data_IF_517694346003
#
_entry.id   IF_517694346003
#
_cell.length_a   1.000
_cell.length_b   1.000
_cell.length_c   1.000
_cell.angle_alpha   90.00
_cell.angle_beta   90.00
_cell.angle_gamma   90.00
#
_symmetry.space_group_name_H-M   'P 1'
#
loop_
_entity.id
_entity.type
_entity.pdbx_description
1 polymer ?
#
# COMPACT_ATOMS: atom_id res chain seq x y z
N UNK A 1 -14.94 -7.81 -22.26
CA UNK A 1 -14.18 -7.56 -21.21
C UNK A 1 -15.48 -7.61 -20.08
N UNK A 2 -15.12 -8.66 -19.08
CA UNK A 2 -15.82 -8.32 -17.59
C UNK A 2 -15.78 -7.13 -17.07
N UNK A 3 -17.53 -6.85 -16.73
CA UNK A 3 -17.12 -5.75 -15.84
C UNK A 3 -16.43 -5.83 -14.60
N UNK A 4 -15.86 -4.35 -14.13
CA UNK A 4 -15.06 -4.59 -12.89
C UNK A 4 -16.31 -5.10 -11.91
N UNK A 5 -16.05 -6.26 -11.02
CA UNK A 5 -17.31 -6.31 -9.95
C UNK A 5 -16.91 -5.27 -8.95
N UNK A 6 -16.35 -4.27 -8.79
CA UNK A 6 -16.17 -3.25 -8.01
C UNK A 6 -15.10 -3.79 -6.74
N UNK A 7 -14.48 -4.33 -6.75
CA UNK A 7 -13.21 -5.27 -5.74
C UNK A 7 -12.05 -4.07 -5.89
N UNK A 8 -11.83 -3.37 -4.55
CA UNK A 8 -10.71 -2.60 -4.64
C UNK A 8 -8.82 -3.05 -5.13
N UNK A 9 -8.56 -2.00 -5.36
CA UNK A 9 -6.66 -2.58 -5.35
C UNK A 9 -6.48 -2.58 -4.15
N UNK A 10 -5.84 -3.84 -3.26
CA UNK A 10 -5.14 -3.82 -1.94
C UNK A 10 -3.61 -3.57 -1.95
N UNK A 11 -2.82 -2.50 -1.57
CA UNK A 11 -1.50 -2.57 -1.28
C UNK A 11 -1.29 -3.04 0.42
N UNK A 12 -0.62 -4.13 0.58
CA UNK A 12 -0.02 -4.51 1.59
C UNK A 12 1.73 -4.01 2.25
N UNK A 13 1.85 -3.49 3.24
CA UNK A 13 3.16 -3.36 3.73
C UNK A 13 3.33 -4.77 4.72
N UNK A 14 4.81 -5.54 4.45
CA UNK A 14 5.11 -6.96 4.77
C UNK A 14 5.29 -6.65 6.21
N UNK A 15 6.48 -6.09 6.59
CA UNK A 15 6.87 -6.01 8.07
C UNK A 15 5.90 -5.73 8.86
N UNK A 16 5.63 -6.58 10.07
CA UNK A 16 4.57 -6.71 11.21
C UNK A 16 3.24 -6.33 10.76
N UNK A 17 2.91 -6.37 9.59
CA UNK A 17 1.70 -6.02 8.82
C UNK A 17 1.09 -8.00 8.12
N UNK A 18 1.88 -8.07 6.97
CA UNK A 18 1.79 -10.13 6.72
C UNK A 18 2.45 -10.74 7.77
N UNK A 19 3.53 -10.36 8.05
CA UNK A 19 4.52 -11.60 8.83
C UNK A 19 4.06 -10.80 10.28
N UNK A 20 4.32 -11.43 11.25
CA UNK A 20 4.18 -10.45 13.04
C UNK A 20 5.16 -10.59 13.33
N UNK A 21 6.29 -10.16 12.71
CA UNK A 21 7.85 -9.73 12.45
C UNK A 21 8.36 -8.29 12.09
N UNK A 22 9.35 -7.91 12.68
CA UNK A 22 10.37 -7.43 11.40
C UNK A 22 11.38 -7.96 10.59
N UNK A 23 11.78 -8.88 9.70
CA UNK A 23 12.25 -9.56 8.94
C UNK A 23 13.60 -9.38 8.97
N UNK A 24 13.69 -8.00 8.58
CA UNK A 24 15.36 -7.67 9.26
C UNK A 24 15.83 -7.98 10.23
N UNK A 25 15.58 -7.76 11.05
CA UNK A 25 15.29 -8.40 12.88
C UNK A 25 15.40 -9.84 12.74
N UNK A 26 14.33 -10.29 12.46
CA UNK A 26 14.31 -12.00 12.26
C UNK A 26 15.43 -12.60 11.93
N UNK A 27 15.99 -12.58 10.90
CA UNK A 27 16.69 -12.97 10.34
C UNK A 27 18.11 -12.41 11.10
N UNK A 28 18.51 -11.34 11.74
CA UNK A 28 19.75 -11.03 12.17
C UNK A 28 19.72 -11.83 13.97
N UNK A 29 18.43 -12.02 14.26
CA UNK A 29 18.40 -12.46 15.47
C UNK A 29 18.64 -13.94 15.62
N UNK A 30 17.57 -14.43 14.59
CA UNK A 30 17.41 -16.07 14.43
C UNK A 30 19.57 -17.04 13.80
N UNK A 31 20.16 -15.87 13.36
CA UNK A 31 21.58 -16.14 12.82
C UNK A 31 22.77 -16.00 14.00
N UNK A 32 22.18 -14.69 15.45
CA UNK A 32 22.88 -14.54 16.36
C UNK A 32 23.87 -13.94 15.88
N UNK A 33 22.93 -12.17 15.03
CA UNK A 33 24.17 -11.24 15.32
C UNK A 33 23.54 -10.67 15.59
N UNK A 34 22.24 -10.16 16.05
CA UNK A 34 21.94 -8.63 16.93
C UNK A 34 23.00 -7.81 17.13
N UNK A 35 23.88 -8.33 17.99
CA UNK A 35 25.26 -7.36 18.38
C UNK A 35 25.68 -6.27 17.35
N UNK A 36 26.05 -7.34 16.65
CA UNK A 36 27.08 -6.86 15.27
C UNK A 36 26.27 -5.87 14.21
N UNK A 37 24.94 -6.20 14.01
CA UNK A 37 24.19 -5.53 13.30
C UNK A 37 23.84 -4.32 14.46
N UNK A 38 23.64 -4.12 15.57
CA UNK A 38 23.60 -2.91 16.35
C UNK A 38 24.76 -2.18 15.99
N UNK A 39 26.14 -2.73 15.92
CA UNK A 39 27.47 -2.12 16.04
C UNK A 39 27.25 -1.36 13.99
N UNK A 40 26.43 -1.78 13.70
CA UNK A 40 26.54 -1.81 12.10
C UNK A 40 25.68 -0.62 11.85
N UNK A 41 24.59 -0.43 12.40
CA UNK A 41 23.39 0.69 12.29
C UNK A 41 23.94 1.95 13.30
N UNK A 42 25.15 2.18 14.02
CA UNK A 42 25.68 3.52 14.76
C UNK A 42 26.10 4.01 13.71
N UNK A 43 26.90 3.59 12.80
CA UNK A 43 27.36 4.20 10.91
C UNK A 43 27.09 4.21 9.97
N UNK A 44 26.17 3.15 9.54
CA UNK A 44 25.26 3.09 8.42
C UNK A 44 23.73 3.20 8.62
N UNK A 45 23.30 3.46 7.54
CA UNK A 45 21.58 3.65 7.10
C UNK A 45 21.15 2.28 7.40
N UNK A 46 20.18 2.12 7.96
CA UNK A 46 19.79 0.83 7.55
C UNK A 46 19.69 -0.70 6.70
N UNK A 47 19.30 0.05 5.22
CA UNK A 47 19.27 -1.01 4.64
C UNK A 47 21.17 -1.31 3.89
N UNK A 48 21.72 -0.09 4.29
CA UNK A 48 23.36 -0.43 3.95
C UNK A 48 23.55 -1.56 5.44
N UNK A 49 23.30 -1.17 6.49
CA UNK A 49 23.73 -2.04 7.52
C UNK A 49 23.20 -3.91 7.15
N UNK A 50 22.05 -3.90 7.13
CA UNK A 50 21.42 -5.35 6.67
C UNK A 50 22.67 -5.86 4.99
N UNK A 51 22.26 -5.14 4.51
CA UNK A 51 23.51 -5.41 3.28
C UNK A 51 24.90 -5.64 3.75
N UNK A 52 25.53 -5.50 4.29
CA UNK A 52 26.62 -5.20 5.16
C UNK A 52 26.85 -6.65 6.23
N UNK A 53 25.82 -6.65 6.90
CA UNK A 53 25.33 -7.70 7.86
C UNK A 53 25.12 -8.86 7.04
N UNK A 54 24.36 -8.96 5.93
CA UNK A 54 24.42 -10.55 5.27
C UNK A 54 25.70 -10.66 4.35
N UNK A 55 26.79 -10.06 4.48
CA UNK A 55 28.41 -10.03 3.85
C UNK A 55 28.77 -10.49 4.51
N UNK A 56 29.04 -9.98 6.42
CA UNK A 56 29.73 -10.50 7.23
C UNK A 56 28.86 -12.36 7.65
N UNK A 57 27.84 -12.16 7.47
CA UNK A 57 27.25 -13.84 7.42
C UNK A 57 27.90 -14.77 6.71
N UNK A 58 27.92 -13.95 5.45
CA UNK A 58 28.68 -14.96 4.64
C UNK A 58 30.01 -15.32 4.67
N UNK A 59 30.26 -14.11 4.79
CA UNK A 59 32.67 -14.89 5.06
C UNK A 59 32.59 -15.35 6.40
N UNK A 60 31.23 -15.61 7.40
CA UNK A 60 31.21 -16.66 8.53
C UNK A 60 31.03 -18.29 8.32
N UNK A 61 30.32 -18.37 6.66
CA UNK A 61 30.34 -19.27 6.00
C UNK A 61 28.38 -19.85 5.97
N UNK A 62 27.87 -18.63 6.69
CA UNK A 62 26.57 -18.75 6.23
C UNK A 62 26.22 -18.65 4.96
N UNK A 63 25.20 -19.19 4.31
CA UNK A 63 24.46 -19.28 3.05
C UNK A 63 23.20 -18.61 2.84
N UNK A 64 22.82 -18.30 1.56
CA UNK A 64 21.63 -17.85 1.41
C UNK A 64 20.06 -18.33 1.74
N UNK A 65 20.55 -20.10 1.44
CA UNK A 65 19.47 -20.69 1.93
C UNK A 65 19.33 -20.51 3.58
N UNK A 66 20.58 -20.66 4.40
CA UNK A 66 20.73 -20.14 5.97
C UNK A 66 19.29 -19.27 5.96
N UNK A 67 19.66 -18.09 5.73
CA UNK A 67 18.88 -17.09 5.82
C UNK A 67 17.31 -17.23 5.28
N UNK A 68 17.19 -17.72 4.09
CA UNK A 68 16.03 -18.56 3.40
C UNK A 68 15.05 -19.25 4.92
N UNK A 69 15.76 -20.37 5.20
CA UNK A 69 15.24 -21.29 6.06
C UNK A 69 14.79 -20.43 7.77
N UNK A 70 15.82 -19.46 8.21
CA UNK A 70 15.46 -18.48 9.30
C UNK A 70 13.71 -17.82 8.40
N UNK A 71 13.64 -17.37 7.21
CA UNK A 71 12.59 -16.84 6.78
C UNK A 71 11.17 -17.06 6.94
N UNK A 72 11.38 -18.50 6.77
CA UNK A 72 10.61 -20.03 6.26
C UNK A 72 9.95 -20.12 8.27
N UNK A 73 10.48 -19.73 9.10
CA UNK A 73 10.81 -20.06 10.45
C UNK A 73 9.33 -18.81 10.93
N UNK A 74 9.49 -17.55 10.32
CA UNK A 74 8.68 -16.13 10.01
C UNK A 74 7.55 -16.06 11.11
N UNK A 75 6.66 -15.84 11.92
CA UNK A 75 5.82 -15.68 12.11
C UNK A 75 4.68 -15.20 11.16
N UNK A 76 3.80 -15.74 10.39
CA UNK A 76 2.58 -15.73 9.71
C UNK A 76 1.40 -15.68 10.41
N UNK A 77 0.33 -15.29 10.70
CA UNK A 77 -0.55 -15.54 11.37
C UNK A 77 -1.80 -16.04 10.20
N UNK A 78 -2.45 -17.16 10.53
CA UNK A 78 -3.69 -17.85 9.36
C UNK A 78 -4.77 -17.16 8.72
N UNK A 79 -4.84 -16.04 9.90
CA UNK A 79 -6.32 -14.75 9.60
C UNK A 79 -5.75 -14.02 8.52
N UNK A 80 -4.59 -13.63 8.45
CA UNK A 80 -3.61 -13.29 7.17
C UNK A 80 -3.83 -13.77 5.55
N UNK A 81 -3.09 -15.10 5.81
CA UNK A 81 -3.46 -15.96 5.05
C UNK A 81 -4.53 -16.19 4.56
N UNK A 82 -5.82 -16.84 5.33
CA UNK A 82 -7.25 -16.74 4.84
C UNK A 82 -7.87 -15.38 4.41
N UNK A 83 -7.29 -13.78 4.43
CA UNK A 83 -7.82 -12.58 4.16
C UNK A 83 -7.32 -12.22 2.87
N UNK A 84 -5.83 -12.01 2.69
CA UNK A 84 -5.38 -12.18 1.21
C UNK A 84 -6.26 -13.25 0.05
N UNK A 85 -6.48 -15.17 0.34
CA UNK A 85 -6.95 -16.19 -0.99
C UNK A 85 -8.74 -15.23 -0.28
N UNK A 86 -8.59 -14.90 0.24
CA UNK A 86 -10.31 -14.68 0.43
C UNK A 86 -10.59 -13.05 -0.38
N UNK A 87 -9.39 -11.91 -0.11
CA UNK A 87 -9.68 -10.61 -0.77
C UNK A 87 -9.44 -11.25 -2.39
N UNK A 88 -8.69 -12.08 -2.92
CA UNK A 88 -8.43 -12.22 -3.97
C UNK A 88 -9.56 -13.24 -4.67
N UNK A 89 -10.28 -14.33 -3.99
CA UNK A 89 -11.26 -14.98 -4.47
C UNK A 89 -12.29 -13.72 -5.13
N UNK A 90 -12.09 -12.53 -4.15
CA UNK A 90 -13.39 -11.53 -4.37
C UNK A 90 -13.06 -10.61 -5.68
N UNK A 91 -11.83 -10.88 -6.30
CA UNK A 91 -11.53 -10.68 -7.21
C UNK A 91 -10.59 -9.12 -7.28
N UNK A 92 -9.63 -8.65 -5.99
CA UNK A 92 -9.28 -8.19 -5.26
C UNK A 92 -8.00 -8.43 -6.55
N UNK A 93 -7.12 -7.15 -6.90
CA UNK A 93 -5.94 -7.16 -7.03
C UNK A 93 -5.49 -6.89 -5.77
N UNK A 94 -4.35 -7.40 -5.76
CA UNK A 94 -3.36 -7.60 -4.10
C UNK A 94 -1.51 -7.13 -5.07
N UNK A 95 -1.15 -6.01 -4.14
CA UNK A 95 -0.08 -5.73 -4.41
C UNK A 95 0.66 -5.68 -3.30
N UNK A 96 1.87 -5.92 -3.06
CA UNK A 96 3.08 -5.84 -1.71
C UNK A 96 3.63 -4.30 -1.99
N UNK A 97 3.93 -3.29 -1.07
CA UNK A 97 4.67 -2.36 -1.12
C UNK A 97 5.27 -2.12 0.62
N UNK A 98 6.75 -2.66 0.33
CA UNK A 98 7.44 -2.64 1.43
C UNK A 98 8.88 -2.46 1.48
N UNK A 99 9.48 -1.59 2.45
CA UNK A 99 10.98 -1.46 2.71
C UNK A 99 11.93 -2.38 3.54
N UNK A 100 11.07 -3.87 3.20
CA UNK A 100 11.62 -4.45 3.70
C UNK A 100 12.65 -5.41 2.50
N UNK A 101 12.99 -6.63 2.14
CA UNK A 101 13.87 -6.58 0.62
C UNK A 101 13.03 -7.88 -0.63
N UNK A 102 13.48 -8.14 -1.54
CA UNK A 102 12.78 -9.02 -2.25
C UNK A 102 13.04 -10.46 -1.88
N UNK A 103 14.02 -10.76 -1.72
CA UNK A 103 14.19 -12.30 -1.54
C UNK A 103 13.97 -12.74 0.02
N UNK A 104 13.19 -11.71 0.90
CA UNK A 104 12.88 -11.84 2.42
C UNK A 104 11.24 -12.01 1.63
N UNK A 105 10.59 -10.97 1.27
CA UNK A 105 9.22 -11.39 1.21
C UNK A 105 9.01 -12.48 0.27
N UNK A 106 9.86 -12.59 -0.79
CA UNK A 106 9.57 -13.65 -1.60
C UNK A 106 9.86 -15.19 -1.25
N UNK A 107 10.56 -15.34 0.13
CA UNK A 107 10.99 -16.69 0.43
C UNK A 107 9.56 -16.57 1.53
N UNK A 108 8.85 -15.76 2.14
CA UNK A 108 8.15 -15.99 3.15
C UNK A 108 6.94 -16.19 2.47
N UNK A 109 6.70 -15.49 1.20
CA UNK A 109 5.21 -15.85 1.07
C UNK A 109 5.24 -16.98 -0.26
N UNK A 110 6.30 -17.05 -0.91
CA UNK A 110 6.44 -18.70 -1.52
C UNK A 110 6.19 -20.05 -0.19
N UNK A 111 7.10 -19.64 0.91
CA UNK A 111 6.58 -20.84 2.00
C UNK A 111 5.44 -21.10 2.31
N UNK A 112 4.09 -20.13 2.01
CA UNK A 112 3.18 -19.72 2.51
C UNK A 112 2.49 -20.19 1.24
N UNK A 113 2.40 -20.44 0.12
CA UNK A 113 1.97 -20.35 -1.00
C UNK A 113 1.03 -18.90 -1.57
N UNK A 114 1.81 -17.84 -0.73
CA UNK A 114 1.11 -16.95 -1.01
C UNK A 114 0.85 -15.95 -2.09
N UNK A 115 2.75 -16.48 -2.67
CA UNK A 115 2.99 -15.58 -3.92
C UNK A 115 2.41 -15.12 -5.17
N UNK A 116 1.21 -16.21 -5.75
CA UNK A 116 0.14 -16.50 -6.50
C UNK A 116 -0.47 -15.29 -6.76
N UNK A 117 -1.05 -15.10 -5.33
CA UNK A 117 -1.99 -13.92 -4.77
C UNK A 117 -1.53 -12.40 -5.22
N UNK A 118 -0.55 -11.97 -5.51
CA UNK A 118 0.07 -10.75 -5.75
C UNK A 118 0.57 -10.24 -6.90
N UNK A 119 -0.10 -9.86 -7.47
CA UNK A 119 0.22 -8.95 -9.02
C UNK A 119 1.30 -8.01 -8.86
N UNK A 120 2.24 -7.60 -7.70
CA UNK A 120 3.22 -7.19 -7.94
C UNK A 120 3.79 -6.78 -6.66
N UNK A 121 5.45 -6.67 -6.14
CA UNK A 121 5.92 -6.29 -5.30
C UNK A 121 6.96 -5.27 -5.32
N UNK A 122 6.79 -4.19 -4.50
CA UNK A 122 7.26 -2.77 -4.69
C UNK A 122 8.07 -3.05 -3.29
N UNK A 123 9.76 -3.13 -3.56
CA UNK A 123 10.09 -3.59 -2.63
C UNK A 123 11.87 -3.23 -2.69
N UNK A 124 13.02 -3.22 -1.92
CA UNK A 124 14.75 -3.36 -2.09
C UNK A 124 14.91 -4.32 -2.74
N UNK A 125 15.72 -3.97 -4.48
CA UNK A 125 16.14 -4.97 -4.90
C UNK A 125 16.97 -6.16 -3.88
N UNK A 126 17.09 -7.37 -4.02
CA UNK A 126 17.99 -8.01 -3.48
C UNK A 126 18.29 -9.48 -4.31
N UNK A 127 19.04 -10.01 -4.14
CA UNK A 127 19.54 -11.06 -4.89
C UNK A 127 20.94 -11.61 -4.82
N UNK A 128 20.83 -12.93 -4.83
CA UNK A 128 22.66 -13.78 -4.36
C UNK A 128 23.44 -13.52 -5.52
N UNK A 129 24.52 -13.21 -5.17
CA UNK A 129 25.56 -13.19 -5.91
C UNK A 129 26.28 -14.15 -6.72
N UNK A 130 26.99 -14.22 -7.68
CA UNK A 130 28.06 -15.24 -7.89
C UNK A 130 28.92 -15.82 -7.08
N UNK A 131 29.21 -15.07 -5.95
CA UNK A 131 30.15 -15.55 -4.50
C UNK A 131 29.10 -16.37 -3.54
N UNK A 132 27.57 -16.31 -3.82
CA UNK A 132 26.81 -17.04 -3.28
C UNK A 132 26.16 -15.50 -1.91
N UNK A 133 26.56 -14.55 -1.87
CA UNK A 133 26.46 -13.87 -0.74
C UNK A 133 25.19 -13.30 -1.35
N UNK A 134 24.08 -13.01 -0.09
CA UNK A 134 22.64 -11.93 -0.29
C UNK A 134 23.20 -11.03 -0.36
N UNK A 135 22.81 -10.25 -1.61
CA UNK A 135 22.89 -8.90 -1.80
C UNK A 135 21.56 -7.75 -1.72
N UNK A 136 21.53 -6.76 -0.98
CA UNK A 136 20.62 -6.21 -0.79
C UNK A 136 20.84 -4.29 -1.30
N UNK A 137 19.88 -4.06 -2.03
CA UNK A 137 19.93 -2.34 -2.63
C UNK A 137 18.58 -1.68 -2.18
N UNK A 138 19.09 -0.46 -2.28
CA UNK A 138 17.75 0.52 -2.10
C UNK A 138 17.32 0.96 -2.93
N UNK A 139 15.49 0.84 -2.66
CA UNK A 139 15.15 1.11 -3.87
C UNK A 139 15.73 2.29 -4.64
N UNK A 140 16.07 3.22 -3.84
CA UNK A 140 16.14 4.70 -4.28
C UNK A 140 17.54 4.63 -3.94
N UNK A 141 18.32 5.01 -4.57
CA UNK A 141 19.67 5.24 -4.72
C UNK A 141 20.15 6.63 -3.96
N UNK A 142 20.86 6.04 -2.66
CA UNK A 142 21.26 7.42 -1.73
C UNK A 142 22.10 7.09 -1.07
N UNK A 143 23.35 8.52 -1.46
CA UNK A 143 24.41 8.70 -0.86
C UNK A 143 25.89 9.47 -0.85
N UNK A 144 26.38 10.21 -0.34
CA UNK A 144 27.70 11.40 -0.84
C UNK A 144 27.83 11.12 -2.58
N UNK A 145 27.31 11.30 -3.52
CA UNK A 145 26.75 13.00 -3.81
C UNK A 145 24.99 12.89 -4.33
N UNK A 146 24.70 11.61 -4.53
CA UNK A 146 23.49 11.23 -4.89
C UNK A 146 22.03 11.54 -4.08
N UNK A 147 21.73 12.91 -4.13
CA UNK A 147 20.43 13.26 -3.44
C UNK A 147 19.95 11.97 -3.35
N UNK A 148 19.01 11.33 -1.90
CA UNK A 148 18.15 10.98 -2.08
C UNK A 148 16.61 10.83 -2.31
N UNK A 149 15.17 10.10 -2.23
CA UNK A 149 14.21 10.22 -3.06
C UNK A 149 13.13 11.70 -3.17
N UNK A 150 13.98 12.46 -1.96
CA UNK A 150 13.85 14.00 -2.07
C UNK A 150 12.56 14.09 -2.01
N UNK A 151 11.80 13.31 -0.86
CA UNK A 151 11.01 14.00 -0.24
C UNK A 151 10.98 14.58 0.98
N UNK A 152 10.30 15.18 1.52
CA UNK A 152 9.95 16.65 2.43
C UNK A 152 9.93 15.99 4.07
N UNK A 153 9.30 14.66 3.84
CA UNK A 153 8.90 13.98 5.13
C UNK A 153 9.52 12.98 5.77
N UNK A 154 9.92 13.56 7.49
CA UNK A 154 11.28 13.23 8.24
C UNK A 154 11.28 11.86 8.29
N UNK A 155 9.97 11.32 8.44
CA UNK A 155 9.43 10.12 8.56
C UNK A 155 10.06 9.03 7.13
N UNK A 156 10.32 9.46 6.32
CA UNK A 156 10.62 8.60 4.96
C UNK A 156 11.91 7.87 4.95
N UNK A 157 12.12 7.20 4.63
CA UNK A 157 13.80 6.07 5.25
C UNK A 157 14.04 6.87 3.66
N UNK A 158 15.43 7.25 3.35
CA UNK A 158 16.15 7.19 2.60
C UNK A 158 15.80 6.55 1.40
N UNK A 159 16.35 5.28 1.41
CA UNK A 159 16.25 3.89 0.39
C UNK A 159 14.88 3.80 0.19
N UNK A 160 14.03 4.38 0.82
CA UNK A 160 12.59 3.73 -0.19
C UNK A 160 11.48 4.67 0.32
N UNK A 161 10.81 5.43 -0.99
CA UNK A 161 9.94 6.19 -0.43
C UNK A 161 8.50 5.52 -0.76
N UNK A 162 7.62 4.77 -0.19
CA UNK A 162 6.66 4.28 -0.19
C UNK A 162 5.77 5.26 -1.39
N UNK A 163 5.36 6.53 -0.60
CA UNK A 163 4.56 7.49 -1.22
C UNK A 163 4.83 7.87 -2.48
N UNK A 164 6.38 7.90 -2.80
CA UNK A 164 6.03 7.79 -4.60
C UNK A 164 6.16 7.02 -5.37
N UNK A 165 5.91 5.56 -4.60
CA UNK A 165 5.69 4.24 -5.73
C UNK A 165 4.05 4.40 -5.14
N UNK A 166 3.56 4.81 -4.08
CA UNK A 166 2.19 4.68 -4.03
C UNK A 166 1.95 5.78 -5.07
N UNK A 167 1.75 6.99 -5.37
CA UNK A 167 1.57 7.66 -6.58
C UNK A 167 1.62 7.42 -7.63
N UNK A 168 2.82 6.63 -8.31
CA UNK A 168 3.17 5.44 -9.42
C UNK A 168 1.72 4.82 -9.80
N UNK A 169 0.91 4.07 -8.49
CA UNK A 169 0.26 2.90 -7.95
C UNK A 169 -1.03 3.41 -8.57
N UNK A 170 -1.49 4.83 -7.76
CA UNK A 170 -2.45 5.60 -7.97
C UNK A 170 -2.95 5.80 -9.49
N UNK A 171 -1.27 6.45 -10.07
CA UNK A 171 -1.65 6.81 -11.44
C UNK A 171 -1.83 5.22 -12.32
N UNK A 172 -1.21 4.90 -12.38
CA UNK A 172 -1.76 2.85 -13.07
C UNK A 172 -3.19 2.59 -13.11
N UNK A 173 -3.78 3.04 -11.57
CA UNK A 173 -4.98 2.65 -11.42
C UNK A 173 -6.17 3.96 -12.44
N UNK A 174 -5.77 4.95 -12.16
CA UNK A 174 -6.18 6.19 -12.98
C UNK A 174 -6.07 5.25 -14.64
N UNK A 175 -5.05 5.30 -15.03
CA UNK A 175 -5.21 5.43 -16.25
C UNK A 175 -5.50 3.67 -16.81
N UNK A 176 -5.49 2.98 -16.12
CA UNK A 176 -6.79 1.44 -16.68
C UNK A 176 -7.92 1.43 -16.29
N UNK A 177 -8.44 2.68 -15.51
CA UNK A 177 -9.80 3.10 -15.60
C UNK A 177 -10.30 3.90 -16.45
N UNK A 178 -9.58 4.90 -17.39
CA UNK A 178 -9.87 5.77 -18.58
C UNK A 178 -9.85 4.92 -19.64
N UNK A 179 -8.61 4.00 -19.81
CA UNK A 179 -9.07 2.76 -20.61
C UNK A 179 -9.75 1.84 -20.64
N UNK A 180 -10.01 1.57 -19.72
CA UNK A 180 -11.50 0.40 -19.22
C UNK A 180 -12.59 1.35 -19.41
N UNK A 181 -13.14 2.94 -19.71
CA UNK A 181 -13.70 3.10 -19.50
C UNK A 181 -15.09 3.31 -18.36
N UNK A 182 -14.26 2.86 -17.17
CA UNK A 182 -15.00 2.16 -15.81
C UNK A 182 -14.13 3.30 -14.87
N UNK A 183 -15.07 3.62 -13.73
CA UNK A 183 -14.58 4.09 -12.63
C UNK A 183 -13.36 3.67 -11.97
N UNK A 184 -12.03 4.36 -11.13
CA UNK A 184 -11.47 3.93 -10.52
C UNK A 184 -11.50 3.02 -9.61
N UNK A 185 -11.14 2.46 -8.87
CA UNK A 185 -11.03 1.09 -7.92
C UNK A 185 -10.79 1.51 -6.84
N UNK A 186 -11.36 1.80 -5.83
CA UNK A 186 -11.01 2.19 -4.21
C UNK A 186 -9.50 1.25 -4.22
N UNK A 187 -8.96 2.08 -3.43
CA UNK A 187 -7.22 1.35 -2.77
C UNK A 187 -7.18 1.25 -2.09
N UNK A 188 -6.89 0.02 -1.05
CA UNK A 188 -6.69 -0.15 0.39
C UNK A 188 -5.39 -0.50 0.82
N UNK A 189 -4.79 0.79 1.96
CA UNK A 189 -3.42 0.01 1.63
C UNK A 189 -3.28 0.18 3.27
N UNK A 190 -2.66 -1.05 3.94
CA UNK A 190 -2.48 -1.71 5.09
C UNK A 190 -0.70 -1.63 5.41
N UNK A 191 -0.54 -0.83 6.56
CA UNK A 191 0.53 -0.89 7.42
C UNK A 191 0.58 -0.84 8.96
N UNK A 192 2.02 -0.66 9.66
CA UNK A 192 1.88 -0.39 10.91
C UNK A 192 3.09 0.99 11.25
N UNK A 193 4.32 1.01 10.30
CA UNK A 193 5.19 1.58 10.60
C UNK A 193 5.34 3.06 10.27
N UNK A 194 6.44 4.24 10.63
CA UNK A 194 6.65 5.32 10.22
C UNK A 194 6.38 5.70 8.58
N UNK A 195 7.30 4.51 8.21
CA UNK A 195 7.19 4.22 6.73
C UNK A 195 6.38 4.37 6.14
N UNK A 196 4.92 3.97 6.36
CA UNK A 196 3.47 3.75 6.13
C UNK A 196 2.61 5.00 5.79
N UNK A 197 3.42 6.02 6.92
CA UNK A 197 2.66 7.37 6.79
C UNK A 197 2.86 8.23 5.50
N UNK A 198 3.89 8.61 4.97
CA UNK A 198 3.92 8.62 3.27
C UNK A 198 3.04 8.48 2.24
N UNK A 199 3.11 7.10 2.19
CA UNK A 199 1.78 6.32 1.16
C UNK A 199 0.48 7.09 1.71
N UNK A 200 0.29 6.93 2.88
CA UNK A 200 -1.06 6.85 3.27
C UNK A 200 -1.50 8.40 2.81
N UNK A 201 -0.62 9.64 2.67
CA UNK A 201 -0.94 11.05 2.35
C UNK A 201 -1.31 10.97 0.81
N UNK A 202 -1.07 9.88 0.21
CA UNK A 202 -1.09 10.49 -1.24
C UNK A 202 -2.60 9.50 -1.55
N UNK A 203 -3.31 8.65 -1.02
CA UNK A 203 -4.64 8.57 -0.49
C UNK A 203 -5.62 9.52 -0.87
N UNK A 204 -6.34 9.56 -1.37
CA UNK A 204 -7.69 10.39 -1.81
C UNK A 204 -8.93 10.12 -1.27
N UNK A 205 -9.80 10.77 -1.13
CA UNK A 205 -11.36 10.69 -0.97
C UNK A 205 -11.72 9.40 -1.54
N UNK A 206 -12.14 8.28 -0.66
CA UNK A 206 -12.67 7.42 -1.20
C UNK A 206 -11.68 6.07 -1.27
N UNK A 207 -10.48 6.01 -0.77
CA UNK A 207 -9.43 5.04 -0.75
C UNK A 207 -9.63 5.35 0.82
N UNK A 208 -8.56 4.14 1.24
CA UNK A 208 -8.84 3.33 2.62
C UNK A 208 -7.43 3.16 3.08
N UNK A 209 -7.41 3.75 4.31
CA UNK A 209 -5.75 3.57 5.21
C UNK A 209 -6.16 2.91 6.08
N UNK A 210 -5.37 1.75 6.74
CA UNK A 210 -5.53 0.75 7.43
C UNK A 210 -4.17 0.59 8.49
N UNK A 211 -4.04 1.34 9.23
CA UNK A 211 -3.18 1.46 10.26
C UNK A 211 -2.97 0.43 11.35
N UNK A 212 -2.39 -0.34 11.73
CA UNK A 212 -1.81 -1.11 12.94
C UNK A 212 -2.07 -0.39 14.30
N UNK A 213 -3.13 -0.67 15.03
CA UNK A 213 -3.28 0.29 16.13
C UNK A 213 -2.42 -0.16 17.26
N UNK A 214 -1.24 0.88 17.82
CA UNK A 214 -0.37 0.72 18.72
C UNK A 214 0.53 0.65 18.08
N UNK A 215 0.61 0.97 16.33
CA UNK A 215 2.06 1.05 16.24
C UNK A 215 2.52 2.37 15.66
N UNK A 216 3.70 3.16 15.40
CA UNK A 216 3.96 4.90 14.81
C UNK A 216 2.87 5.27 13.86
N UNK A 217 2.00 4.40 13.09
CA UNK A 217 1.74 5.05 11.81
C UNK A 217 0.38 5.96 12.61
N UNK A 218 0.10 5.26 13.30
CA UNK A 218 -1.69 5.65 13.99
C UNK A 218 -1.29 7.03 15.18
N UNK A 219 -0.16 7.49 15.01
CA UNK A 219 0.51 8.94 15.80
C UNK A 219 0.83 9.56 14.92
N UNK A 220 0.79 9.28 13.48
CA UNK A 220 1.19 10.08 12.62
C UNK A 220 -0.08 10.24 11.82
N UNK A 221 -0.60 9.74 11.53
CA UNK A 221 -1.86 10.10 10.97
C UNK A 221 -3.24 10.62 11.68
N UNK A 222 -3.09 10.17 13.10
CA UNK A 222 -3.66 11.50 13.95
C UNK A 222 -3.50 12.67 14.26
N UNK A 223 -1.83 12.76 14.45
CA UNK A 223 -1.42 14.30 14.30
C UNK A 223 -1.68 14.60 12.84
N UNK A 224 -2.15 14.36 11.68
CA UNK A 224 -2.00 14.77 10.05
C UNK A 224 -2.99 13.50 9.45
N UNK A 225 -4.39 13.93 9.39
CA UNK A 225 -4.88 12.76 8.77
C UNK A 225 -4.85 12.63 7.26
N UNK A 226 -4.89 11.89 6.65
CA UNK A 226 -5.18 11.71 5.06
C UNK A 226 -6.48 11.75 4.56
N UNK A 227 -6.75 12.34 3.62
CA UNK A 227 -7.87 12.56 3.05
C UNK A 227 -9.23 10.97 2.50
N UNK A 228 -8.32 9.87 2.87
CA UNK A 228 -9.06 8.54 2.70
C UNK A 228 -9.42 8.38 4.31
N UNK A 229 -10.41 7.31 4.00
CA UNK A 229 -11.20 6.74 5.46
C UNK A 229 -9.69 5.94 5.67
N UNK A 230 -9.60 6.62 7.53
CA UNK A 230 -9.16 5.47 8.29
C UNK A 230 -9.91 4.56 9.10
N UNK A 231 -9.27 3.03 8.79
CA UNK A 231 -9.93 2.04 9.76
C UNK A 231 -8.86 1.00 10.18
N UNK A 232 -8.47 1.56 11.23
CA UNK A 232 -7.55 1.20 12.21
C UNK A 232 -7.53 -0.29 12.63
N UNK A 233 -7.32 -1.70 12.85
CA UNK A 233 -6.95 -2.78 12.78
C UNK A 233 -5.99 -2.86 14.06
N UNK A 234 -6.26 -4.13 15.20
CA UNK A 234 -5.37 -4.30 16.27
C UNK A 234 -4.70 -5.37 16.20
N UNK A 235 -5.22 -6.62 16.10
CA UNK A 235 -5.03 -7.96 16.26
C UNK A 235 -5.10 -8.63 14.56
N UNK A 236 -4.66 -9.90 13.95
CA UNK A 236 -4.72 -10.15 12.62
C UNK A 236 -6.16 -10.89 12.36
N UNK A 237 -7.26 -11.37 13.44
CA UNK A 237 -8.15 -11.23 13.24
C UNK A 237 -9.46 -10.58 12.84
N UNK A 238 -8.69 -9.18 13.13
CA UNK A 238 -9.40 -7.98 13.27
C UNK A 238 -8.23 -7.35 11.93
N UNK A 239 -7.85 -7.38 11.35
CA UNK A 239 -7.10 -6.89 9.96
C UNK A 239 -8.07 -7.62 9.00
N UNK A 240 -7.88 -8.73 9.12
CA UNK A 240 -9.23 -9.69 8.04
C UNK A 240 -10.74 -9.10 7.96
N UNK A 241 -11.34 -8.97 9.48
CA UNK A 241 -12.40 -8.38 9.35
C UNK A 241 -12.62 -7.22 9.05
N UNK A 242 -11.81 -5.86 9.23
CA UNK A 242 -11.70 -4.92 8.26
C UNK A 242 -11.69 -4.87 7.24
N UNK A 243 -10.33 -5.45 6.88
CA UNK A 243 -10.02 -5.77 5.16
C UNK A 243 -10.98 -5.98 3.87
N UNK A 244 -12.12 -7.55 4.89
CA UNK A 244 -12.96 -7.83 4.46
C UNK A 244 -14.14 -7.48 4.63
N UNK A 245 -14.94 -5.88 5.20
CA UNK A 245 -15.21 -5.54 5.50
C UNK A 245 -15.55 -4.42 4.70
N UNK A 246 -14.41 -3.76 4.11
CA UNK A 246 -13.98 -2.67 3.37
C UNK A 246 -14.77 -3.37 1.52
N UNK A 247 -13.80 -4.67 1.62
CA UNK A 247 -13.91 -5.20 -0.14
C UNK A 247 -15.60 -5.45 0.20
N UNK A 248 -16.31 -6.34 0.88
CA UNK A 248 -17.07 -6.13 0.40
C UNK A 248 -18.39 -4.99 0.13
N UNK A 249 -18.38 -3.46 0.95
CA UNK A 249 -18.78 -2.39 0.97
C UNK A 249 -18.31 -2.32 -0.26
N UNK A 250 -17.37 -1.95 -0.58
CA UNK A 250 -16.92 -1.39 -2.52
C UNK A 250 -17.61 -2.40 -3.32
N UNK A 251 -17.80 -3.96 -3.26
CA UNK A 251 -18.42 -4.51 -4.20
C UNK A 251 -20.06 -4.03 -4.25
N UNK A 252 -20.81 -3.96 -3.03
CA UNK A 252 -22.03 -3.68 -3.08
C UNK A 252 -21.90 -2.08 -3.40
N UNK A 253 -21.21 -1.33 -3.07
CA UNK A 253 -21.39 -0.13 -3.90
C UNK A 253 -21.31 0.34 -4.85
N UNK A 254 -20.74 -0.65 -5.61
CA UNK A 254 -20.58 -0.56 -7.30
C UNK A 254 -22.32 -1.64 -7.76
N UNK A 255 -21.99 -2.49 -7.48
CA UNK A 255 -23.45 -3.18 -7.79
C UNK A 255 -24.59 -2.06 -7.75
N UNK A 256 -24.37 -1.16 -6.61
CA UNK A 256 -25.45 -0.13 -6.46
C UNK A 256 -26.12 0.67 -7.92
N UNK A 257 -24.58 1.23 -8.00
CA UNK A 257 -23.97 2.08 -8.86
C UNK A 257 -24.32 1.45 -10.87
N UNK A 258 -24.66 0.54 -11.24
CA UNK A 258 -24.46 0.08 -12.29
C UNK A 258 -26.04 0.18 -12.21
N UNK A 259 -26.82 -0.30 -10.91
CA UNK A 259 -28.19 -0.59 -11.34
C UNK A 259 -28.95 0.60 -11.42
N UNK A 260 -28.41 1.74 -10.62
CA UNK A 260 -29.10 2.90 -11.24
C UNK A 260 -28.75 3.54 -12.28
N UNK A 261 -27.34 3.47 -12.90
CA UNK A 261 -26.75 4.13 -14.47
C UNK A 261 -28.20 3.05 -15.48
N UNK A 262 -28.50 1.72 -15.17
CA UNK A 262 -29.21 1.09 -16.00
C UNK A 262 -30.31 1.27 -15.72
N UNK A 263 -31.12 1.64 -14.67
CA UNK A 263 -32.54 2.36 -15.03
C UNK A 263 -32.49 3.70 -15.23
N UNK A 264 -31.87 4.29 -14.95
CA UNK A 264 -31.82 5.99 -15.72
C UNK A 264 -31.92 5.70 -16.93
N UNK A 265 -30.75 4.70 -17.69
CA UNK A 265 -30.90 4.78 -18.95
C UNK A 265 -32.21 4.08 -20.06
N UNK A 266 -32.39 3.41 -19.13
CA UNK A 266 -33.89 2.36 -19.22
C UNK A 266 -35.05 3.65 -19.42
N UNK A 267 -35.03 4.59 -18.27
CA UNK A 267 -35.89 5.82 -17.95
C UNK A 267 -35.60 6.58 -19.19
N UNK A 268 -34.86 6.94 -19.54
CA UNK A 268 -34.21 7.75 -20.74
C UNK A 268 -34.52 7.38 -22.32
N UNK A 269 -34.39 6.21 -22.07
CA UNK A 269 -34.92 5.20 -23.48
C UNK A 269 -36.26 5.03 -23.21
N UNK A 270 -37.21 5.27 -22.53
CA UNK A 270 -38.70 4.74 -22.51
C UNK A 270 -39.27 6.19 -22.89
N UNK A 271 -38.59 7.66 -22.31
CA UNK A 271 -39.00 8.59 -22.79
C UNK A 271 -39.13 9.46 -23.87
N UNK A 272 -37.71 8.88 -24.77
CA UNK A 272 -37.17 8.67 -26.21
C UNK A 272 -38.83 8.22 -27.01
N UNK A 273 -39.64 7.19 -26.62
CA UNK A 273 -40.70 6.60 -26.97
C UNK A 273 -42.15 6.94 -26.74
N UNK A 274 -41.67 8.11 -25.67
CA UNK A 274 -43.40 8.75 -25.74
C UNK A 274 -43.31 10.17 -26.62
N UNK A 275 -43.91 10.71 -27.38
CA UNK A 275 -44.04 11.57 -27.95
C UNK A 275 -44.11 13.25 -27.52
N UNK A 276 -43.11 13.87 -27.73
CA UNK A 276 -42.66 14.95 -27.33
C UNK A 276 -43.95 16.09 -27.65
N UNK A 277 -44.75 16.70 -27.12
CA UNK A 277 -45.73 17.77 -27.40
C UNK A 277 -44.82 18.97 -26.19
N UNK A 278 -44.20 20.00 -27.49
CA UNK A 278 -43.54 21.18 -27.24
C UNK A 278 -44.18 21.89 -26.77
N UNK A 279 -44.51 22.83 -25.41
CA UNK A 279 -45.23 23.98 -25.13
C UNK A 279 -43.77 25.09 -24.86
N UNK A 280 -43.76 26.05 -25.84
CA UNK A 280 -43.21 27.43 -26.23
C UNK A 280 -43.45 28.52 -24.76
N UNK A 281 -42.59 28.99 -25.02
CA UNK A 281 -42.18 30.72 -24.34
C UNK A 281 -41.68 30.95 -22.90
N UNK A 282 -40.45 31.37 -23.30
CA UNK A 282 -40.49 33.14 -22.94
C UNK A 282 -38.89 33.31 -21.47
N UNK A 283 -38.28 33.90 -22.19
CA UNK A 283 -37.26 35.03 -21.50
C UNK A 283 -36.95 35.75 -20.25
N UNK A 284 -35.86 36.03 -19.48
CA UNK A 284 -35.49 36.56 -19.27
C UNK A 284 -35.12 36.97 -17.59
N UNK A 285 -34.58 37.82 -17.02
CA UNK A 285 -33.09 37.47 -16.91
C UNK A 285 -32.22 37.65 -16.11
N UNK A 286 -31.02 37.88 -16.13
CA UNK A 286 -29.84 37.96 -15.22
C UNK A 286 -29.62 38.68 -13.82
N UNK A 287 -28.94 38.71 -12.61
CA UNK A 287 -28.43 39.00 -11.95
C UNK A 287 -27.14 38.90 -11.51
N UNK A 288 -26.12 39.56 -10.67
CA UNK A 288 -25.01 39.75 -10.37
C UNK A 288 -24.67 39.72 -9.49
N UNK A 289 -23.29 39.53 -8.88
CA UNK A 289 -22.67 39.67 -7.65
C UNK A 289 -22.54 38.28 -6.45
N UNK A 290 -21.16 38.29 -5.85
CA UNK A 290 -20.42 39.17 -5.67
C UNK A 290 -19.19 38.14 -4.44
N UNK A 291 -18.42 38.22 -4.92
CA UNK A 291 -16.71 37.46 -4.40
C UNK A 291 -16.92 37.99 -2.90
N UNK A 292 -16.29 36.77 -2.11
CA UNK A 292 -15.86 36.69 -0.70
C UNK A 292 -14.91 35.79 -0.54
N UNK A 293 -13.77 36.52 -0.17
CA UNK A 293 -12.22 35.73 0.14
C UNK A 293 -12.82 36.13 2.32
N UNK A 294 -11.67 35.01 2.84
CA UNK A 294 -11.31 35.57 4.07
C UNK A 294 -10.11 34.51 3.89
N UNK A 295 -8.79 35.17 4.36
CA UNK A 295 -8.07 35.25 5.02
C UNK A 295 -7.17 34.07 5.83
N UNK A 296 -5.93 34.17 5.95
CA UNK A 296 -5.41 33.65 6.79
C UNK A 296 -5.00 33.63 8.06
N UNK A 297 -4.87 32.51 8.63
CA UNK A 297 -4.66 32.61 10.48
C UNK A 297 -2.95 32.30 10.13
N UNK A 298 -1.87 33.09 10.51
CA UNK A 298 -0.46 32.05 11.08
C UNK A 298 -0.82 32.26 12.86
N UNK A 299 -0.19 31.89 13.62
CA UNK A 299 0.65 31.90 14.88
C UNK A 299 1.10 30.13 15.42
N UNK A 300 2.23 30.42 16.50
CA UNK A 300 3.29 29.88 15.99
C UNK A 300 4.22 28.56 16.84
N UNK A 301 5.38 28.07 16.12
CA UNK A 301 6.65 27.00 16.57
C UNK A 301 5.92 25.82 17.28
#
# INVERSE_FOLDING_TARGET
MAASNGAPLVVFDFDKTIVDCDSDNWVVDSLGATRRFDDLLRHLPWNHAIDAMMGELHAEGRTAEDVAACLRAAPLSPHVAAAIESAHARGCELRVLSDANAFFIETVLAHHGLAGYFSGTDTNPAHVDAAGRLRIRPYHEFAAPAPGHGCALPSCPPNMCKGKVMERILQEEEEAAVAARRRRRAVVYLGDGRGDYCPSLKLREGDYVMPRAGYPVCDLITGAPPAAAVREWDGFEDLARVLLGIVDDEIARAAVTTTTEQDDAAAMNAAVVGAVVVPDCRALPARQEAALLPQAVRVPN
#
